data_IF_625484869706
#
_entry.id   IF_625484869706
#
_cell.length_a   1.000
_cell.length_b   1.000
_cell.length_c   1.000
_cell.angle_alpha   90.00
_cell.angle_beta   90.00
_cell.angle_gamma   90.00
#
_symmetry.space_group_name_H-M   'P 1'
#
loop_
_entity.id
_entity.type
_entity.pdbx_description
1 polymer ?
#
# COMPACT_ATOMS: atom_id res chain seq x y z
N UNK A 1 -12.79 -14.88 -0.16
CA UNK A 1 -13.08 -14.47 -2.31
C UNK A 1 -12.65 -15.50 -2.95
N UNK A 2 -13.14 -15.86 -3.55
CA UNK A 2 -12.77 -16.98 -4.74
C UNK A 2 -11.61 -15.64 -5.90
N UNK A 3 -10.80 -16.31 -6.30
CA UNK A 3 -9.56 -15.41 -7.57
C UNK A 3 -10.46 -14.86 -8.34
N UNK A 4 -12.11 -15.65 -9.00
CA UNK A 4 -12.67 -15.10 -10.03
C UNK A 4 -13.45 -13.76 -9.27
N UNK A 5 -13.56 -13.66 -8.09
CA UNK A 5 -14.67 -12.77 -7.39
C UNK A 5 -13.67 -11.70 -7.29
N UNK A 6 -12.40 -12.13 -6.49
CA UNK A 6 -11.27 -11.03 -6.10
C UNK A 6 -10.85 -9.90 -7.45
N UNK A 7 -10.73 -10.83 -8.65
CA UNK A 7 -10.46 -10.09 -10.01
C UNK A 7 -11.50 -9.33 -10.46
N UNK A 8 -12.88 -9.61 -10.35
CA UNK A 8 -13.91 -9.13 -10.84
C UNK A 8 -13.94 -7.63 -9.25
N UNK A 9 -13.95 -7.86 -8.49
CA UNK A 9 -14.22 -6.82 -7.46
C UNK A 9 -13.56 -5.59 -7.62
N UNK A 10 -11.81 -5.74 -7.92
CA UNK A 10 -11.33 -4.99 -8.00
C UNK A 10 -11.22 -4.15 -9.43
N UNK A 11 -11.46 -4.87 -10.63
CA UNK A 11 -11.74 -4.43 -12.26
C UNK A 11 -12.44 -3.53 -11.40
N UNK A 12 -13.85 -3.66 -11.05
CA UNK A 12 -15.25 -2.80 -10.45
C UNK A 12 -14.47 -1.40 -9.74
N UNK A 13 -13.68 -1.59 -9.35
CA UNK A 13 -13.07 -1.06 -7.99
C UNK A 13 -12.15 0.27 -8.65
N UNK A 14 -11.22 -0.49 -9.60
CA UNK A 14 -10.26 0.27 -10.86
C UNK A 14 -10.87 1.48 -11.93
N UNK A 15 -12.77 0.99 -12.27
CA UNK A 15 -12.94 1.59 -12.91
C UNK A 15 -13.96 3.04 -12.27
N UNK A 16 -13.73 3.23 -11.21
CA UNK A 16 -14.50 3.81 -10.17
C UNK A 16 -13.34 4.72 -9.59
N UNK A 17 -12.41 4.22 -9.92
CA UNK A 17 -10.93 4.92 -8.80
C UNK A 17 -9.55 5.09 -10.11
N UNK A 18 -8.89 6.26 -10.19
CA UNK A 18 -8.02 5.83 -10.84
C UNK A 18 -6.74 5.85 -10.26
N UNK A 19 -6.56 4.82 -8.44
CA UNK A 19 -5.78 4.38 -8.49
C UNK A 19 -6.08 3.61 -6.96
N UNK A 20 -5.81 2.57 -6.80
CA UNK A 20 -6.39 1.45 -5.69
C UNK A 20 -5.14 1.15 -4.87
N UNK A 21 -4.92 1.25 -3.55
CA UNK A 21 -4.11 0.76 -2.50
C UNK A 21 -3.67 -0.57 -2.32
N UNK A 22 -2.46 -1.44 -2.65
CA UNK A 22 -2.24 -2.66 -2.64
C UNK A 22 -1.38 -3.03 -1.34
N UNK A 23 -1.55 -3.83 -0.52
CA UNK A 23 -0.94 -4.56 0.50
C UNK A 23 -0.48 -6.23 -0.01
N UNK A 24 1.17 -6.46 -0.22
CA UNK A 24 1.42 -7.48 -0.42
C UNK A 24 2.06 -8.12 0.32
N UNK A 25 1.38 -9.29 1.19
CA UNK A 25 2.69 -10.59 2.16
C UNK A 25 2.99 -10.94 1.56
N UNK A 26 4.78 -11.30 1.43
CA UNK A 26 5.51 -12.43 1.17
C UNK A 26 6.07 -12.81 2.34
N UNK A 27 5.31 -14.67 2.48
CA UNK A 27 5.69 -14.75 3.34
C UNK A 27 7.47 -15.51 3.37
N UNK A 28 8.10 -15.15 4.43
CA UNK A 28 10.09 -15.99 4.34
C UNK A 28 10.61 -14.51 3.39
N UNK A 29 10.31 -13.67 3.33
CA UNK A 29 10.95 -12.67 3.03
C UNK A 29 12.16 -11.38 4.03
N UNK A 30 12.64 -11.03 3.72
CA UNK A 30 13.18 -9.89 4.65
C UNK A 30 12.88 -8.29 4.13
N UNK A 31 12.00 -8.25 3.36
CA UNK A 31 10.62 -7.26 3.43
C UNK A 31 9.20 -7.88 2.93
N UNK A 32 8.26 -8.86 3.78
CA UNK A 32 7.49 -9.49 3.65
C UNK A 32 5.91 -8.65 3.36
N UNK A 33 6.43 -7.46 3.48
CA UNK A 33 5.28 -5.93 3.58
C UNK A 33 5.79 -5.17 2.39
N UNK A 34 4.82 -5.28 1.81
CA UNK A 34 4.69 -4.19 0.47
C UNK A 34 3.52 -3.26 0.16
N UNK A 35 3.28 -2.29 0.17
CA UNK A 35 2.52 -1.54 -0.34
C UNK A 35 2.79 -0.53 -1.45
N UNK A 36 1.89 -0.54 -2.53
CA UNK A 36 2.25 0.39 -3.58
C UNK A 36 0.56 0.40 -4.24
N UNK A 37 0.51 1.36 -5.35
CA UNK A 37 -0.72 2.06 -6.12
C UNK A 37 -0.73 1.30 -7.22
N UNK A 38 -1.51 0.51 -7.74
CA UNK A 38 -2.25 -0.22 -8.61
C UNK A 38 -3.15 0.96 -9.23
N UNK A 39 -2.78 1.16 -10.97
CA UNK A 39 -3.61 1.92 -11.71
C UNK A 39 -4.24 1.72 -12.65
N UNK A 40 -4.49 0.16 -13.00
CA UNK A 40 -5.41 -0.56 -13.77
C UNK A 40 -5.04 -2.02 -13.78
N UNK A 41 -6.13 -2.53 -14.55
CA UNK A 41 -6.18 -3.90 -14.58
C UNK A 41 -5.23 -4.82 -15.31
N UNK A 42 -4.05 -4.26 -16.18
CA UNK A 42 -3.25 -5.03 -16.47
C UNK A 42 -2.23 -5.58 -14.97
N UNK A 43 -2.04 -4.42 -14.27
CA UNK A 43 -1.57 -4.56 -13.18
C UNK A 43 -1.46 -5.64 -11.94
N UNK A 44 -2.26 -5.83 -11.81
CA UNK A 44 -3.65 -7.02 -11.13
C UNK A 44 -3.01 -8.60 -12.08
N UNK A 45 -3.32 -8.72 -13.14
CA UNK A 45 -2.88 -9.49 -13.83
C UNK A 45 -1.58 -9.63 -14.11
N UNK A 46 -0.54 -9.26 -14.06
CA UNK A 46 0.84 -9.34 -13.56
C UNK A 46 1.14 -9.45 -12.17
N UNK A 47 0.66 -8.56 -11.10
CA UNK A 47 0.68 -9.20 -9.77
C UNK A 47 0.28 -10.26 -9.81
N UNK A 48 -0.81 -10.80 -10.24
CA UNK A 48 -1.57 -12.52 -9.87
C UNK A 48 -0.56 -13.46 -10.68
N UNK A 49 0.03 -12.89 -11.66
CA UNK A 49 0.80 -14.07 -12.56
C UNK A 49 2.35 -14.00 -11.62
N UNK A 50 2.71 -13.54 -10.80
CA UNK A 50 4.20 -13.11 -10.62
C UNK A 50 3.66 -13.55 -8.96
N UNK A 51 2.72 -13.98 -8.33
CA UNK A 51 2.71 -14.34 -6.58
C UNK A 51 3.13 -15.52 -6.58
N UNK A 52 3.57 -15.75 -5.58
CA UNK A 52 4.08 -16.82 -5.46
C UNK A 52 3.05 -17.77 -3.87
N UNK A 53 2.95 -19.13 -4.22
CA UNK A 53 2.48 -19.65 -3.20
C UNK A 53 2.74 -19.30 -1.54
N UNK A 54 1.63 -18.73 -0.75
CA UNK A 54 1.25 -18.69 0.35
C UNK A 54 1.73 -16.59 0.38
N UNK A 55 1.62 -15.85 -1.07
CA UNK A 55 1.12 -15.00 -0.63
C UNK A 55 0.10 -14.18 -0.34
N UNK A 56 -0.11 -12.97 0.28
CA UNK A 56 -1.26 -12.54 0.34
C UNK A 56 -1.24 -11.03 -0.41
N UNK A 57 -2.29 -11.13 -1.13
CA UNK A 57 -2.53 -10.00 -1.55
C UNK A 57 -4.22 -9.29 -1.14
N UNK A 58 -3.88 -7.92 -0.15
CA UNK A 58 -5.25 -6.96 0.18
C UNK A 58 -4.77 -5.72 -0.64
N UNK A 59 -6.43 -5.28 -1.20
CA UNK A 59 -7.05 -4.35 -1.82
C UNK A 59 -7.61 -3.64 -1.07
N UNK A 60 -7.35 -2.14 -0.93
CA UNK A 60 -8.07 -1.21 0.30
C UNK A 60 -9.35 -0.72 -0.99
N UNK A 61 -10.79 -0.76 -0.86
CA UNK A 61 -11.53 -0.60 -1.11
C UNK A 61 -11.83 0.92 -0.87
N UNK A 62 -11.38 1.87 -0.15
CA UNK A 62 -11.37 2.89 0.05
C UNK A 62 -9.80 3.38 0.43
N UNK A 63 -9.58 4.75 0.33
CA UNK A 63 -8.45 5.54 0.87
C UNK A 63 -8.55 6.52 1.48
N UNK A 64 -7.54 7.44 2.64
CA UNK A 64 -8.19 8.48 2.88
C UNK A 64 -7.06 9.05 2.85
N UNK A 65 -6.38 9.32 1.21
CA UNK A 65 -5.16 10.34 0.99
C UNK A 65 -5.68 11.83 1.82
N UNK A 66 -4.59 11.96 2.94
CA UNK A 66 -4.55 13.27 3.78
C UNK A 66 -3.68 14.34 2.29
N UNK A 67 -2.78 13.57 2.11
CA UNK A 67 -1.83 14.64 1.57
C UNK A 67 -0.93 13.83 -0.31
N UNK A 68 -0.86 14.55 -1.66
CA UNK A 68 -0.28 13.39 -2.47
C UNK A 68 1.18 14.85 -3.11
N UNK A 69 1.99 14.21 -3.46
CA UNK A 69 2.30 15.52 -4.10
C UNK A 69 4.09 15.01 -4.37
N UNK A 70 5.10 15.78 -5.34
CA UNK A 70 6.11 16.22 -5.27
C UNK A 70 7.22 16.42 -4.04
N UNK A 71 8.08 15.92 -3.25
CA UNK A 71 8.46 16.14 -2.47
C UNK A 71 9.66 16.98 -2.57
N UNK A 72 9.18 18.64 -2.15
CA UNK A 72 9.95 20.04 -2.31
C UNK A 72 10.13 20.36 -0.89
N UNK A 73 11.15 21.38 -0.42
CA UNK A 73 11.28 21.80 0.95
C UNK A 73 9.72 22.70 1.37
N UNK A 74 9.13 23.24 0.23
CA UNK A 74 7.47 23.57 0.10
C UNK A 74 6.40 23.04 0.62
N UNK A 75 6.15 21.67 -0.06
CA UNK A 75 5.76 20.88 0.57
C UNK A 75 5.85 20.45 1.78
N UNK A 76 7.02 19.98 2.33
CA UNK A 76 6.85 19.62 3.60
C UNK A 76 6.67 20.59 4.60
N UNK A 77 7.20 21.52 4.37
CA UNK A 77 6.70 23.27 5.49
C UNK A 77 5.30 22.81 5.29
N UNK A 78 4.62 23.10 4.31
CA UNK A 78 3.41 23.00 4.60
C UNK A 78 2.61 22.16 5.22
N UNK A 79 3.39 20.84 4.77
CA UNK A 79 2.54 19.47 5.40
C UNK A 79 2.87 19.56 6.75
N UNK A 80 4.13 19.85 7.85
CA UNK A 80 4.49 19.98 9.15
C UNK A 80 3.77 21.15 9.61
N UNK A 81 3.50 22.34 8.84
CA UNK A 81 2.82 23.51 9.36
C UNK A 81 1.50 23.15 9.47
N UNK A 82 0.57 22.50 8.82
CA UNK A 82 -0.68 21.96 8.74
C UNK A 82 -0.53 21.04 10.02
N UNK A 83 0.16 20.26 10.01
CA UNK A 83 0.32 19.26 11.44
C UNK A 83 0.69 19.90 12.89
N UNK A 84 -0.50 20.56 13.87
CA UNK A 84 0.51 21.00 14.65
C UNK A 84 0.62 19.77 15.78
N UNK A 85 1.65 19.80 16.64
CA UNK A 85 2.75 19.49 17.67
C UNK A 85 0.96 17.99 18.24
N UNK A 86 0.00 19.06 18.76
CA UNK A 86 -0.88 18.40 19.50
C UNK A 86 -2.00 17.72 18.62
N UNK A 87 -1.99 17.73 17.50
CA UNK A 87 -2.87 17.14 16.60
C UNK A 87 -2.34 16.24 15.59
N UNK A 88 -1.01 15.54 15.43
CA UNK A 88 -0.54 14.91 14.63
C UNK A 88 -1.39 13.62 14.67
N UNK A 89 -1.97 13.10 13.56
CA UNK A 89 -2.48 11.89 13.28
C UNK A 89 -0.97 10.64 13.53
N UNK A 90 -1.05 10.05 14.56
CA UNK A 90 -0.21 9.22 15.07
C UNK A 90 -0.36 7.90 14.02
N UNK A 91 0.91 7.05 13.55
CA UNK A 91 0.49 5.95 12.40
C UNK A 91 0.08 6.35 10.82
N UNK A 92 1.16 7.50 10.13
CA UNK A 92 1.07 7.70 8.87
C UNK A 92 1.99 6.75 7.64
N UNK A 93 0.78 6.21 7.04
CA UNK A 93 1.94 5.18 5.99
C UNK A 93 2.23 6.49 4.81
N UNK A 94 3.67 6.55 4.53
CA UNK A 94 3.81 7.55 3.33
C UNK A 94 4.15 5.98 2.22
N UNK A 95 3.98 6.55 1.02
CA UNK A 95 3.69 5.21 -0.34
C UNK A 95 4.40 6.36 -1.42
N UNK A 96 5.45 6.09 -1.88
CA UNK A 96 6.06 6.38 -2.85
C UNK A 96 6.19 5.16 -4.31
N UNK A 97 5.37 4.41 -4.40
CA UNK A 97 5.22 3.39 -5.38
C UNK A 97 4.14 2.94 -5.86
N UNK A 98 4.34 3.00 -7.74
CA UNK A 98 3.35 2.20 -8.23
C UNK A 98 3.63 0.81 -8.42
N UNK A 99 3.17 -0.03 -8.87
CA UNK A 99 3.33 -0.87 -9.24
C UNK A 99 4.59 -1.71 -9.93
N UNK A 100 4.31 -0.68 -10.93
CA UNK A 100 5.86 -0.19 -11.94
C UNK A 100 7.03 -0.61 -11.14
N UNK A 101 7.15 0.13 -9.86
CA UNK A 101 8.04 0.83 -9.50
C UNK A 101 9.03 -0.68 -8.50
N UNK A 102 7.26 -1.23 -7.90
CA UNK A 102 7.76 -2.59 -7.00
C UNK A 102 7.97 -3.54 -7.95
N UNK A 103 7.62 -3.82 -9.61
CA UNK A 103 7.89 -4.54 -10.08
C UNK A 103 9.71 -4.97 -10.75
N UNK A 104 10.06 -3.40 -10.72
CA UNK A 104 11.56 -2.98 -11.16
C UNK A 104 12.52 -3.57 -10.08
N UNK A 105 12.06 -3.05 -9.00
CA UNK A 105 12.94 -2.98 -7.80
C UNK A 105 12.45 -4.82 -6.97
N UNK A 106 11.86 -5.46 -6.98
CA UNK A 106 11.08 -6.78 -6.02
C UNK A 106 10.65 -6.38 -4.70
N UNK A 107 10.33 -5.11 -4.21
CA UNK A 107 10.29 -4.25 -3.10
C UNK A 107 10.05 -2.87 -3.35
N UNK A 108 8.45 -2.72 -2.65
CA UNK A 108 8.20 -1.13 -2.31
C UNK A 108 8.89 -0.36 -1.09
N UNK A 109 9.40 1.03 -1.16
CA UNK A 109 9.71 1.73 -0.65
C UNK A 109 8.07 2.58 0.06
N UNK A 110 8.11 2.21 1.42
CA UNK A 110 6.96 2.53 2.11
C UNK A 110 7.61 3.14 3.39
N UNK A 111 6.88 3.77 4.30
CA UNK A 111 7.34 4.00 5.36
C UNK A 111 6.59 4.35 6.56
N UNK A 112 6.36 3.93 7.79
CA UNK A 112 4.56 4.51 8.59
C UNK A 112 5.90 5.32 9.79
N UNK A 113 5.42 6.49 9.80
CA UNK A 113 5.69 7.36 10.94
C UNK A 113 4.93 7.81 12.45
N UNK A 114 5.04 7.44 13.66
CA UNK A 114 4.48 8.24 14.64
C UNK A 114 4.41 9.07 15.47
N UNK A 115 5.38 10.20 14.22
CA UNK A 115 5.81 11.78 14.86
C UNK A 115 5.99 12.69 13.95
N UNK A 116 5.69 13.91 14.65
CA UNK A 116 6.43 15.11 13.29
C UNK A 116 7.78 15.13 12.83
N UNK A 117 8.62 14.67 13.73
CA UNK A 117 9.95 14.67 13.42
C UNK A 117 10.20 13.67 12.45
N UNK A 118 9.90 12.44 12.87
CA UNK A 118 10.44 11.00 11.66
C UNK A 118 9.74 11.59 10.51
N UNK A 119 8.23 12.20 10.48
CA UNK A 119 7.71 12.63 9.18
C UNK A 119 8.07 13.79 8.49
N UNK A 120 9.14 14.32 9.30
CA UNK A 120 10.16 15.36 8.55
C UNK A 120 11.09 14.46 7.63
N UNK A 121 11.66 14.06 9.02
CA UNK A 121 13.04 13.41 8.06
C UNK A 121 12.44 12.23 7.14
N UNK A 122 11.42 11.36 6.95
CA UNK A 122 11.44 10.31 5.80
C UNK A 122 10.97 11.40 4.78
N UNK A 123 10.53 12.47 4.67
CA UNK A 123 10.50 13.45 4.08
C UNK A 123 11.03 13.85 3.08
N UNK A 124 12.65 14.15 4.19
CA UNK A 124 13.76 15.03 3.59
C UNK A 124 14.51 13.88 2.87
N UNK A 125 14.11 12.34 3.16
CA UNK A 125 14.77 11.37 2.56
C UNK A 125 14.62 11.01 1.44
N UNK A 126 12.92 11.35 1.18
CA UNK A 126 12.28 11.73 -0.02
C UNK A 126 11.88 12.23 -1.31
N UNK A 127 13.37 13.54 -0.59
CA UNK A 127 13.63 14.37 -1.63
C UNK A 127 13.15 14.53 -3.15
N UNK A 128 12.39 15.02 -3.92
CA UNK A 128 12.01 14.82 -5.45
C UNK A 128 11.25 13.77 -5.96
N UNK A 129 11.15 12.83 -4.73
CA UNK A 129 9.80 11.54 -5.06
C UNK A 129 8.50 12.22 -4.88
N UNK A 130 7.82 11.29 -5.88
CA UNK A 130 6.18 11.47 -5.43
C UNK A 130 5.77 10.94 -4.34
N UNK A 131 5.08 11.23 -3.27
CA UNK A 131 4.46 10.65 -2.08
C UNK A 131 3.25 10.97 -2.34
N UNK A 132 2.30 9.67 -1.56
CA UNK A 132 1.25 9.76 -1.05
C UNK A 132 1.53 9.12 0.46
N UNK A 133 0.23 10.15 1.29
CA UNK A 133 0.56 10.47 2.68
C UNK A 133 -1.00 9.82 3.31
N UNK A 134 -1.32 9.11 3.97
CA UNK A 134 -2.32 8.40 4.23
C UNK A 134 -2.43 7.47 5.64
N UNK A 135 -3.42 7.52 6.75
CA UNK A 135 -3.27 7.00 8.11
C UNK A 135 -3.52 5.68 7.47
N UNK A 136 -2.38 4.93 8.96
CA UNK A 136 -2.06 3.66 8.42
C UNK A 136 -3.63 3.05 8.15
N UNK A 137 -3.74 2.01 7.03
CA UNK A 137 -5.29 1.16 6.95
C UNK A 137 -4.88 -0.22 7.39
N UNK A 138 -6.46 -0.66 8.21
CA UNK A 138 -6.11 -1.30 9.23
C UNK A 138 -6.47 -2.67 7.89
N UNK A 139 -5.62 -3.08 7.62
CA UNK A 139 -6.13 -4.58 6.62
C UNK A 139 -6.24 -5.56 7.03
N UNK A 140 -6.76 -5.88 8.37
CA UNK A 140 -7.37 -6.97 8.71
C UNK A 140 -9.34 -6.34 8.47
N UNK A 141 -9.48 -5.20 8.30
CA UNK A 141 -10.48 -4.72 7.47
C UNK A 141 -11.89 -4.99 6.68
N UNK A 142 -12.08 -6.56 7.12
CA UNK A 142 -12.49 -7.32 6.12
C UNK A 142 -13.85 -6.56 5.26
N UNK A 143 -14.14 -5.08 5.96
CA UNK A 143 -15.39 -4.21 5.09
C UNK A 143 -15.12 -3.34 4.42
N UNK A 144 -13.81 -3.26 4.97
CA UNK A 144 -12.60 -2.22 3.60
C UNK A 144 -11.78 -3.05 2.63
N UNK A 145 -11.85 -4.05 2.50
CA UNK A 145 -10.55 -4.53 2.03
C UNK A 145 -11.07 -5.56 1.29
N UNK A 146 -10.46 -6.18 0.23
CA UNK A 146 -10.16 -7.44 -0.67
C UNK A 146 -9.20 -8.23 -0.37
N UNK A 147 -9.35 -9.57 0.36
CA UNK A 147 -8.39 -10.13 0.38
C UNK A 147 -8.54 -11.67 -1.03
N UNK A 148 -7.35 -11.78 -1.19
CA UNK A 148 -6.61 -12.42 -2.06
C UNK A 148 -5.88 -13.58 -1.50
N UNK A 149 -5.62 -15.32 -1.02
CA UNK A 149 -4.47 -15.73 -0.11
C UNK A 149 -4.39 -17.05 -1.31
N UNK A 150 -3.05 -16.71 -1.49
CA UNK A 150 -2.52 -17.89 -2.48
C UNK A 150 -2.39 -18.92 -2.32
N UNK A 151 -2.76 -20.27 -2.23
CA UNK A 151 -2.73 -21.30 -1.69
C UNK A 151 -1.42 -21.71 -1.98
N UNK A 152 -1.00 -22.41 -0.83
CA UNK A 152 0.16 -23.07 -0.96
C UNK A 152 0.21 -24.57 -1.52
N UNK A 153 1.23 -25.25 -1.53
CA UNK A 153 1.58 -26.29 -2.51
C UNK A 153 0.67 -27.68 -2.17
N UNK A 154 -0.51 -27.31 -1.22
CA UNK A 154 -0.92 -28.34 -0.30
C UNK A 154 -2.54 -27.87 -0.25
N UNK A 155 -2.16 -26.79 -1.12
CA UNK A 155 -4.18 -26.39 -1.47
C UNK A 155 -4.53 -25.58 -0.33
N UNK A 156 -3.72 -24.75 0.42
CA UNK A 156 -3.72 -24.35 2.07
C UNK A 156 -3.28 -22.87 1.85
N UNK A 157 -4.46 -21.71 2.36
CA UNK A 157 -3.76 -20.80 2.16
C UNK A 157 -4.52 -19.86 3.53
N UNK A 158 -3.44 -19.37 4.26
CA UNK A 158 -3.09 -19.20 5.45
C UNK A 158 -3.68 -17.48 5.54
N UNK A 159 -4.96 -17.31 6.14
CA UNK A 159 -4.64 -15.51 6.07
C UNK A 159 -3.82 -14.94 6.81
N UNK A 160 -4.92 -13.44 6.53
CA UNK A 160 -2.96 -12.25 6.72
C UNK A 160 -2.51 -12.39 8.36
N UNK A 161 -3.39 -12.76 9.09
CA UNK A 161 -2.84 -12.50 10.38
C UNK A 161 -2.08 -13.93 11.21
N UNK A 162 -2.47 -14.81 10.50
CA UNK A 162 -2.12 -16.09 10.62
C UNK A 162 0.02 -15.86 10.75
N UNK A 163 0.23 -15.59 12.29
CA UNK A 163 1.56 -16.14 12.07
C UNK A 163 2.79 -17.82 11.64
#
# INVERSE_FOLDING_TARGET
MTKINFIKSITDLLKENNKVLTFVRIPNSGSNRNYFFMENINDLNELLSRSNASDSITVFKTINELNNGLVTELFIKNLITSQSHNNFKTELLIVNNTYREYQKNGISKWAIVENIDELKEELTDSMNEKVSILPEPDFCDEQNTFHLYVPDKYGISKPGASY
#
